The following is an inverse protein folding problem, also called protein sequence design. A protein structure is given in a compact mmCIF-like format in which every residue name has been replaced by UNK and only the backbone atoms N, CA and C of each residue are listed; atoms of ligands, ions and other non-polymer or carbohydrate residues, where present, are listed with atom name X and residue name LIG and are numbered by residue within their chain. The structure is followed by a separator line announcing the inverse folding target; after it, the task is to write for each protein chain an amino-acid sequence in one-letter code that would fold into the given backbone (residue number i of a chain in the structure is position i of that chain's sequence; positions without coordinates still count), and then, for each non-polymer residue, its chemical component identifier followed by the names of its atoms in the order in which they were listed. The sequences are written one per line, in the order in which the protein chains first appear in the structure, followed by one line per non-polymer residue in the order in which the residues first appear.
data_IF_062015391003
#
_entry.id   IF_062015391003
#
_cell.length_a   1.000
_cell.length_b   1.000
_cell.length_c   1.000
_cell.angle_alpha   90.00
_cell.angle_beta   90.00
_cell.angle_gamma   90.00
#
_symmetry.space_group_name_H-M   'P 1'
#
loop_
_entity.id
_entity.type
_entity.pdbx_description
1 polymer ?
#
# COMPACT_ATOMS: atom_id res chain seq x y z
N UNK A 1 -38.78 13.32 6.45
CA UNK A 1 -39.20 12.88 4.97
C UNK A 1 -40.20 12.25 5.27
N UNK A 2 -41.54 11.91 3.78
CA UNK A 2 -42.43 11.75 4.01
C UNK A 2 -42.52 10.32 3.75
N UNK A 3 -43.82 9.41 4.35
CA UNK A 3 -43.90 8.29 4.81
C UNK A 3 -43.50 7.37 3.09
N UNK A 4 -43.85 8.29 2.19
CA UNK A 4 -43.94 7.19 0.92
C UNK A 4 -42.78 7.80 0.17
N UNK A 5 -41.47 8.36 0.76
CA UNK A 5 -40.53 8.16 0.36
C UNK A 5 -39.42 7.36 1.37
N UNK A 6 -39.72 7.13 2.66
CA UNK A 6 -39.16 5.72 3.47
C UNK A 6 -39.55 4.48 3.00
N UNK A 7 -40.72 4.34 2.18
CA UNK A 7 -41.56 2.55 1.48
C UNK A 7 -40.61 3.15 0.36
N UNK A 8 -40.64 4.14 -0.05
CA UNK A 8 -39.50 3.50 -1.77
C UNK A 8 -38.52 3.16 -1.16
N UNK A 9 -37.61 4.11 -0.49
CA UNK A 9 -36.29 3.28 0.15
C UNK A 9 -36.20 2.13 0.78
N UNK A 10 -37.34 1.58 1.24
CA UNK A 10 -37.35 0.42 1.81
C UNK A 10 -37.26 -0.63 1.18
N UNK A 11 -38.24 -0.51 -0.33
CA UNK A 11 -38.12 -1.35 -0.93
C UNK A 11 -37.08 -1.43 -1.93
N UNK A 12 -36.40 -0.14 -2.09
CA UNK A 12 -35.24 -0.41 -2.57
C UNK A 12 -34.00 -1.26 -2.09
N UNK A 13 -33.95 -1.14 -0.92
CA UNK A 13 -33.16 -2.15 -0.21
C UNK A 13 -33.57 -3.71 -0.22
N UNK A 14 -34.25 -3.38 -0.37
CA UNK A 14 -34.98 -5.23 0.10
C UNK A 14 -34.83 -5.94 -1.37
N UNK A 15 -34.89 -5.04 -2.86
CA UNK A 15 -34.44 -5.28 -3.83
C UNK A 15 -32.87 -5.59 -3.82
N UNK A 16 -31.75 -4.99 -2.98
CA UNK A 16 -30.64 -5.11 -3.14
C UNK A 16 -30.57 -6.01 -2.49
N UNK A 17 -30.90 -6.07 -1.15
CA UNK A 17 -30.75 -7.73 -0.24
C UNK A 17 -31.02 -8.83 -0.96
N UNK A 18 -32.37 -8.90 -1.77
CA UNK A 18 -32.93 -10.13 -2.44
C UNK A 18 -31.39 -10.40 -3.51
N UNK A 19 -31.40 -9.12 -4.24
CA UNK A 19 -30.35 -9.81 -5.45
C UNK A 19 -28.68 -10.53 -4.47
N UNK A 20 -28.40 -9.77 -3.39
CA UNK A 20 -27.10 -10.30 -3.01
C UNK A 20 -27.45 -11.66 -2.22
N UNK A 21 -28.59 -12.01 -2.04
CA UNK A 21 -28.99 -13.17 -1.09
C UNK A 21 -29.47 -14.56 -3.02
N UNK A 22 -29.50 -14.15 -3.72
CA UNK A 22 -29.58 -14.77 -5.18
C UNK A 22 -28.19 -15.22 -5.89
N UNK A 23 -27.05 -14.11 -4.97
CA UNK A 23 -25.73 -14.53 -5.89
C UNK A 23 -25.20 -15.67 -4.66
N UNK A 24 -24.64 -16.87 -5.22
CA UNK A 24 -23.75 -17.49 -4.81
C UNK A 24 -22.14 -18.08 -5.67
N UNK A 25 -21.45 -18.80 -5.10
CA UNK A 25 -19.88 -19.32 -5.73
C UNK A 25 -20.31 -19.59 -7.32
N UNK A 26 -21.51 -20.21 -7.30
CA UNK A 26 -21.93 -20.71 -8.96
C UNK A 26 -22.34 -19.51 -9.90
N UNK A 27 -23.21 -18.70 -8.92
CA UNK A 27 -24.24 -18.33 -10.09
C UNK A 27 -23.56 -16.82 -9.85
N UNK A 28 -23.38 -16.19 -10.97
CA UNK A 28 -23.13 -14.90 -11.15
C UNK A 28 -23.76 -14.07 -11.53
N UNK A 29 -23.37 -12.55 -10.85
CA UNK A 29 -24.52 -11.45 -11.40
C UNK A 29 -25.13 -11.26 -12.97
N UNK A 30 -23.97 -12.09 -14.13
CA UNK A 30 -24.57 -12.10 -15.52
C UNK A 30 -25.96 -13.05 -15.48
N UNK A 31 -25.92 -14.02 -14.87
CA UNK A 31 -27.24 -14.84 -14.43
C UNK A 31 -27.92 -14.65 -13.68
N UNK A 32 -28.59 -13.35 -12.96
CA UNK A 32 -29.72 -12.68 -12.63
C UNK A 32 -30.66 -12.32 -13.18
N UNK A 33 -31.87 -13.24 -13.29
CA UNK A 33 -33.18 -12.61 -14.10
C UNK A 33 -33.64 -11.29 -12.94
N UNK A 34 -34.63 -10.18 -13.99
CA UNK A 34 -35.40 -9.11 -13.14
C UNK A 34 -36.57 -9.83 -12.04
N UNK A 35 -37.08 -10.99 -12.83
CA UNK A 35 -38.42 -11.85 -12.10
C UNK A 35 -38.07 -13.15 -10.73
N UNK A 36 -36.76 -13.31 -10.88
CA UNK A 36 -35.85 -13.88 -9.94
C UNK A 36 -35.76 -12.61 -8.49
N UNK A 37 -35.48 -11.33 -8.75
CA UNK A 37 -35.03 -10.66 -7.70
C UNK A 37 -36.06 -10.28 -7.39
N UNK A 38 -36.77 -9.46 -8.14
CA UNK A 38 -38.74 -9.19 -8.03
C UNK A 38 -39.28 -9.96 -6.92
N UNK A 39 -39.06 -11.30 -7.00
CA UNK A 39 -40.30 -12.62 -6.33
C UNK A 39 -39.16 -12.79 -4.88
N UNK A 40 -37.85 -12.49 -5.38
CA UNK A 40 -37.13 -12.77 -3.77
C UNK A 40 -37.88 -11.85 -3.31
N UNK A 41 -37.93 -10.26 -3.63
CA UNK A 41 -37.80 -9.31 -3.01
C UNK A 41 -39.49 -9.15 -2.29
N UNK A 42 -40.35 -10.17 -2.59
CA UNK A 42 -41.72 -10.38 -2.33
C UNK A 42 -42.38 -8.98 -3.14
N UNK A 43 -42.24 -8.87 -4.50
CA UNK A 43 -42.54 -7.35 -5.29
C UNK A 43 -43.23 -8.39 -6.84
N UNK A 44 -44.30 -7.55 -7.31
CA UNK A 44 -44.41 -7.34 -8.79
C UNK A 44 -43.27 -6.98 -9.29
N UNK A 45 -42.99 -7.80 -10.59
CA UNK A 45 -41.99 -7.96 -11.80
C UNK A 45 -41.89 -6.24 -12.28
N UNK A 46 -43.21 -6.00 -12.70
CA UNK A 46 -43.50 -4.56 -12.91
C UNK A 46 -43.21 -3.18 -11.73
N UNK A 47 -42.95 -3.58 -10.68
CA UNK A 47 -42.96 -2.96 -9.87
C UNK A 47 -40.83 -2.75 -9.81
N UNK A 48 -40.20 -3.38 -10.10
CA UNK A 48 -38.83 -3.45 -10.14
C UNK A 48 -38.56 -2.01 -10.63
N UNK A 49 -39.10 -1.29 -12.14
CA UNK A 49 -38.82 -0.03 -13.08
C UNK A 49 -39.37 0.97 -12.41
N UNK A 50 -39.61 0.87 -11.07
CA UNK A 50 -39.74 2.08 -10.38
C UNK A 50 -38.47 2.39 -9.04
N UNK A 51 -37.53 1.52 -9.13
CA UNK A 51 -36.23 1.52 -8.40
C UNK A 51 -35.10 1.42 -9.26
N UNK A 52 -35.19 0.75 -10.16
CA UNK A 52 -34.00 0.38 -10.96
C UNK A 52 -34.83 0.44 -12.40
N UNK A 53 -34.06 1.00 -13.50
CA UNK A 53 -34.34 0.54 -14.83
C UNK A 53 -34.35 -0.78 -15.69
N UNK A 54 -33.42 -1.16 -15.14
CA UNK A 54 -32.92 -2.64 -15.88
C UNK A 54 -31.75 -3.33 -14.35
N UNK A 55 -31.56 -4.51 -14.76
CA UNK A 55 -30.89 -5.38 -13.82
C UNK A 55 -29.16 -4.72 -13.51
N UNK A 56 -28.95 -4.06 -14.81
CA UNK A 56 -27.48 -4.00 -14.46
C UNK A 56 -27.21 -2.29 -13.48
N UNK A 57 -28.15 -1.59 -13.65
CA UNK A 57 -28.23 -0.37 -12.73
C UNK A 57 -28.52 -1.11 -11.65
N UNK A 58 -28.64 -1.88 -11.06
CA UNK A 58 -29.58 -2.98 -9.70
C UNK A 58 -27.75 -3.29 -9.13
N UNK A 59 -27.32 -3.91 -10.33
CA UNK A 59 -25.79 -4.26 -9.94
C UNK A 59 -24.86 -3.43 -9.79
N UNK A 60 -24.55 -2.36 -10.70
CA UNK A 60 -23.88 -0.85 -10.00
C UNK A 60 -24.26 -0.42 -8.83
N UNK A 61 -25.62 -0.22 -8.46
CA UNK A 61 -25.65 0.21 -7.14
C UNK A 61 -25.48 -1.07 -5.92
N UNK A 62 -25.64 -2.37 -6.16
CA UNK A 62 -24.81 -3.35 -5.35
C UNK A 62 -23.63 -3.30 -5.19
N UNK A 63 -22.57 -2.99 -6.06
CA UNK A 63 -21.03 -2.36 -6.24
C UNK A 63 -20.88 -1.16 -4.62
N UNK A 64 -21.15 -0.23 -5.13
CA UNK A 64 -21.57 0.74 -4.81
C UNK A 64 -22.15 0.85 -3.24
N UNK A 65 -23.21 0.04 -3.13
CA UNK A 65 -23.32 -0.19 -1.46
C UNK A 65 -22.59 -1.23 -0.87
N UNK A 66 -21.74 -2.27 -1.45
CA UNK A 66 -20.91 -3.29 -0.99
C UNK A 66 -19.92 -2.85 -0.54
N UNK A 67 -18.96 -1.98 -1.64
CA UNK A 67 -18.07 -1.17 -1.12
C UNK A 67 -18.05 0.17 0.03
N UNK A 68 -19.32 0.95 -0.08
CA UNK A 68 -19.41 1.49 1.29
C UNK A 68 -19.38 1.03 2.17
N UNK A 69 -20.32 -0.38 2.29
CA UNK A 69 -20.35 -0.88 3.75
C UNK A 69 -19.02 -1.43 4.38
N UNK A 70 -18.19 -1.68 3.48
CA UNK A 70 -16.76 -2.37 3.82
C UNK A 70 -15.90 -1.23 3.83
N UNK A 71 -15.89 -0.29 3.16
CA UNK A 71 -15.29 1.47 3.71
C UNK A 71 -15.89 1.46 5.26
N UNK A 72 -16.83 1.83 5.45
CA UNK A 72 -17.74 2.44 7.00
C UNK A 72 -17.29 1.12 7.39
N UNK A 73 -17.14 -0.31 7.66
CA UNK A 73 -17.04 -0.71 8.49
C UNK A 73 -14.98 -0.98 8.66
N UNK A 74 -14.40 -1.11 7.92
CA UNK A 74 -13.00 -1.02 8.29
C UNK A 74 -12.73 0.15 8.96
N UNK A 75 -13.06 1.72 8.60
CA UNK A 75 -12.89 3.11 9.34
C UNK A 75 -13.47 2.97 10.61
N UNK A 76 -14.79 1.96 10.96
CA UNK A 76 -14.70 2.11 12.56
C UNK A 76 -13.87 1.46 13.28
N UNK A 77 -13.21 0.26 12.18
CA UNK A 77 -12.37 -1.16 13.05
C UNK A 77 -11.09 0.24 13.45
N UNK A 78 -10.73 0.85 12.50
CA UNK A 78 -9.72 1.73 13.25
C UNK A 78 -9.93 2.54 13.88
N UNK A 79 -10.84 3.64 14.06
CA UNK A 79 -11.35 4.45 15.07
C UNK A 79 -11.71 4.08 16.25
N UNK A 80 -12.17 2.02 16.75
CA UNK A 80 -12.06 1.90 17.76
C UNK A 80 -11.07 1.67 18.59
N UNK A 81 -9.82 1.39 17.83
CA UNK A 81 -8.35 1.30 18.69
C UNK A 81 -7.44 2.31 18.60
N UNK A 82 -7.70 3.77 18.15
CA UNK A 82 -7.06 4.64 18.37
C UNK A 82 -6.80 5.37 19.57
N UNK A 83 -7.12 3.98 20.55
CA UNK A 83 -6.81 4.20 22.51
C UNK A 83 -6.09 2.87 22.84
N UNK A 84 -5.73 1.90 21.68
CA UNK A 84 -4.87 1.13 22.23
C UNK A 84 -5.19 -0.20 21.28
N UNK A 85 -3.88 -1.11 20.97
CA UNK A 85 -4.15 -2.14 20.36
C UNK A 85 -3.65 -2.03 19.04
N UNK A 86 -3.26 -3.25 18.46
CA UNK A 86 -2.35 -3.63 17.04
C UNK A 86 -3.78 -3.18 15.91
N UNK A 87 -3.47 -2.02 15.37
CA UNK A 87 -4.67 -1.56 14.76
C UNK A 87 -4.28 -2.16 13.69
N UNK A 88 -3.77 -2.71 12.96
CA UNK A 88 -3.21 -3.34 11.04
C UNK A 88 -3.76 -4.94 11.91
N UNK A 89 -3.57 -5.62 13.48
CA UNK A 89 -4.45 -6.94 13.38
C UNK A 89 -5.61 -6.47 13.09
N UNK A 90 -6.13 -5.90 14.11
CA UNK A 90 -7.97 -6.09 14.20
C UNK A 90 -8.16 -5.24 13.22
N UNK A 91 -7.74 -4.41 11.68
CA UNK A 91 -8.66 -4.11 10.55
C UNK A 91 -8.77 -5.72 9.79
N UNK A 92 -7.08 -6.20 10.06
CA UNK A 92 -7.58 -7.51 8.97
C UNK A 92 -8.29 -8.82 9.83
N UNK A 93 -8.47 -8.50 11.28
CA UNK A 93 -9.58 -9.57 11.46
C UNK A 93 -11.20 -9.25 11.19
N UNK A 94 -11.24 -8.03 11.24
CA UNK A 94 -12.52 -7.39 10.58
C UNK A 94 -12.59 -7.58 9.82
N UNK A 95 -12.00 -7.38 8.67
CA UNK A 95 -11.57 -7.93 7.60
C UNK A 95 -12.04 -9.35 6.68
N UNK A 96 -11.46 -10.49 7.54
CA UNK A 96 -11.62 -11.84 7.62
C UNK A 96 -13.35 -11.84 8.02
N UNK A 97 -13.44 -11.68 9.43
CA UNK A 97 -15.18 -11.63 9.79
C UNK A 97 -16.12 -10.90 8.40
N UNK A 98 -15.78 -9.76 7.79
CA UNK A 98 -16.31 -9.37 6.41
C UNK A 98 -16.50 -10.80 5.56
N UNK A 99 -15.46 -11.01 5.39
CA UNK A 99 -15.75 -12.21 4.40
C UNK A 99 -16.34 -13.36 4.85
N UNK A 100 -16.05 -13.65 5.48
CA UNK A 100 -16.88 -14.67 6.83
C UNK A 100 -18.43 -14.87 6.45
N UNK A 101 -18.88 -13.70 6.69
CA UNK A 101 -20.37 -13.15 6.49
C UNK A 101 -20.78 -12.96 5.62
N UNK A 102 -20.01 -12.26 4.80
CA UNK A 102 -20.42 -11.68 3.67
C UNK A 102 -19.77 -12.12 2.29
N UNK A 103 -19.14 -13.52 2.22
CA UNK A 103 -18.69 -13.85 0.91
C UNK A 103 -19.55 -13.05 -0.53
N UNK A 104 -20.71 -13.30 -0.88
CA UNK A 104 -21.13 -13.25 -1.79
C UNK A 104 -21.55 -11.67 -2.41
N UNK A 105 -21.24 -11.13 -1.35
CA UNK A 105 -20.57 -9.20 -1.59
C UNK A 105 -18.97 -9.02 -1.92
N UNK A 106 -18.30 -10.06 -1.11
CA UNK A 106 -17.03 -9.81 -1.61
C UNK A 106 -16.64 -10.30 -3.20
N UNK A 107 -17.37 -11.78 -3.44
CA UNK A 107 -17.65 -12.28 -4.70
C UNK A 107 -17.88 -11.11 -6.06
N UNK A 108 -18.68 -10.46 -5.32
CA UNK A 108 -19.46 -9.44 -6.87
C UNK A 108 -17.95 -8.25 -6.97
N UNK A 109 -17.30 -7.92 -5.81
CA UNK A 109 -16.55 -6.78 -6.10
C UNK A 109 -15.37 -7.69 -7.03
N UNK A 110 -14.66 -8.57 -6.40
CA UNK A 110 -13.85 -9.40 -7.25
C UNK A 110 -14.20 -9.29 -8.99
N UNK A 111 -15.41 -10.53 -8.89
CA UNK A 111 -15.61 -10.84 -10.45
C UNK A 111 -15.64 -9.86 -11.17
N UNK A 112 -16.55 -8.80 -10.65
CA UNK A 112 -16.79 -7.13 -11.82
C UNK A 112 -15.39 -6.60 -11.80
N UNK A 113 -14.34 -6.88 -11.14
CA UNK A 113 -13.20 -6.20 -11.40
C UNK A 113 -12.66 -6.35 -12.67
N UNK A 114 -13.05 -7.64 -12.93
CA UNK A 114 -11.93 -8.69 -13.92
C UNK A 114 -13.06 -9.23 -15.14
N UNK A 115 -14.26 -8.25 -15.08
CA UNK A 115 -15.37 -9.06 -15.69
C UNK A 115 -15.78 -8.02 -17.12
N UNK A 116 -16.66 -8.64 -17.97
CA UNK A 116 -16.53 -7.48 -19.30
C UNK A 116 -17.24 -6.68 -19.44
N UNK A 117 -18.14 -5.99 -18.71
CA UNK A 117 -19.00 -4.83 -18.93
C UNK A 117 -17.57 -3.50 -17.98
N UNK A 118 -17.41 -2.84 -18.74
CA UNK A 118 -16.74 -1.61 -18.87
C UNK A 118 -17.10 -0.30 -17.23
N UNK A 119 -18.30 -0.79 -17.48
CA UNK A 119 -19.20 0.16 -16.31
C UNK A 119 -19.08 -0.36 -14.67
N UNK A 120 -18.88 -1.85 -14.59
CA UNK A 120 -18.44 -2.55 -13.42
C UNK A 120 -17.08 -2.18 -13.20
N UNK A 121 -16.39 -2.46 -14.43
CA UNK A 121 -14.65 -2.35 -13.68
C UNK A 121 -14.30 -1.24 -13.35
N UNK A 122 -15.38 -0.37 -13.81
CA UNK A 122 -15.24 1.45 -13.17
C UNK A 122 -16.08 1.94 -12.29
N UNK A 123 -17.01 0.98 -11.53
CA UNK A 123 -17.75 1.08 -10.19
C UNK A 123 -16.78 0.52 -9.18
N UNK A 124 -15.72 -0.64 -9.42
CA UNK A 124 -15.39 -1.27 -8.44
C UNK A 124 -13.69 -0.28 -7.97
N UNK A 125 -13.45 -0.28 -9.84
CA UNK A 125 -12.11 1.21 -9.32
C UNK A 125 -12.86 2.05 -8.62
N UNK A 126 -13.66 2.70 -8.87
CA UNK A 126 -13.73 4.14 -7.90
C UNK A 126 -14.62 3.48 -6.40
N UNK A 127 -14.60 2.47 -5.85
CA UNK A 127 -14.48 1.68 -4.95
C UNK A 127 -13.29 1.40 -4.15
N UNK A 128 -12.52 1.07 -4.86
CA UNK A 128 -10.70 0.90 -4.69
C UNK A 128 -10.34 2.22 -4.33
N UNK A 129 -10.54 3.45 -4.95
CA UNK A 129 -9.92 4.61 -4.64
C UNK A 129 -10.73 5.82 -3.76
N UNK A 130 -11.91 5.07 -3.48
CA UNK A 130 -12.24 5.74 -1.93
C UNK A 130 -11.62 5.06 -0.87
N UNK A 131 -11.41 3.58 -1.11
CA UNK A 131 -10.82 3.32 0.07
C UNK A 131 -9.10 3.45 0.01
N UNK A 132 -8.45 3.88 -0.76
CA UNK A 132 -7.26 3.89 -1.04
C UNK A 132 -7.08 5.75 -0.21
N UNK A 133 -8.24 6.23 -0.90
CA UNK A 133 -7.95 7.50 -0.67
C UNK A 133 -8.24 7.79 1.29
N UNK A 134 -9.43 7.17 1.87
CA UNK A 134 -9.35 6.96 2.61
C UNK A 134 -8.29 6.35 3.98
N UNK A 135 -7.81 6.06 3.79
CA UNK A 135 -6.67 5.22 4.08
C UNK A 135 -5.28 6.01 3.85
N UNK A 136 -5.27 6.65 2.89
CA UNK A 136 -4.37 7.51 2.70
C UNK A 136 -4.63 8.84 3.64
N UNK A 137 -5.62 9.24 4.05
CA UNK A 137 -5.71 10.57 4.62
C UNK A 137 -5.85 9.65 6.49
N UNK A 138 -6.04 9.01 6.63
CA UNK A 138 -5.92 8.66 7.51
C UNK A 138 -4.02 8.63 8.58
N UNK A 139 -3.39 8.25 7.36
CA UNK A 139 -2.09 7.38 7.09
C UNK A 139 -1.32 8.59 7.49
N UNK A 140 -1.75 9.69 6.73
CA UNK A 140 -1.29 11.01 6.78
C UNK A 140 -1.45 12.19 8.63
N UNK A 141 -2.77 11.79 8.84
CA UNK A 141 -2.82 12.50 10.24
C UNK A 141 -2.19 11.57 11.19
N UNK A 142 -1.64 9.93 10.87
CA UNK A 142 -0.91 9.53 12.11
C UNK A 142 0.01 9.44 12.07
N UNK A 143 0.76 9.55 10.91
CA UNK A 143 1.98 9.77 10.97
C UNK A 143 3.51 10.81 10.22
N UNK A 144 2.22 11.85 9.95
CA UNK A 144 2.31 13.02 9.57
C UNK A 144 3.94 13.06 8.12
N UNK A 145 2.94 12.06 7.50
CA UNK A 145 3.90 11.67 6.12
C UNK A 145 3.74 12.69 5.10
N UNK A 146 4.18 12.96 4.05
CA UNK A 146 3.47 13.57 2.69
C UNK A 146 2.40 12.94 1.81
N UNK A 147 2.24 13.37 1.13
CA UNK A 147 0.73 12.91 0.42
C UNK A 147 1.06 11.80 -0.42
N UNK A 148 2.16 12.00 -1.10
CA UNK A 148 2.57 10.77 -2.01
C UNK A 148 2.92 9.08 -1.26
N UNK A 149 3.30 9.25 -0.18
CA UNK A 149 4.07 8.23 0.17
C UNK A 149 2.82 7.97 0.94
N UNK A 150 1.70 8.39 1.81
CA UNK A 150 0.91 8.28 2.66
C UNK A 150 -0.50 6.90 1.00
N UNK A 151 -0.26 7.81 0.32
CA UNK A 151 -0.93 7.27 -1.04
C UNK A 151 -0.60 6.04 -1.65
N UNK A 152 1.22 6.09 -2.04
CA UNK A 152 1.50 4.43 -2.42
C UNK A 152 1.53 3.53 -1.48
N UNK A 153 1.18 4.07 -0.06
CA UNK A 153 1.43 3.20 1.36
C UNK A 153 -0.03 2.35 1.00
N UNK A 154 -0.84 3.34 1.03
CA UNK A 154 -2.39 2.89 1.08
C UNK A 154 -2.68 2.04 -0.22
N UNK A 155 -1.92 2.54 -0.92
CA UNK A 155 -2.66 1.53 -2.50
C UNK A 155 -2.07 0.27 -2.06
N UNK A 156 -0.79 0.38 -1.99
CA UNK A 156 0.02 -1.23 -1.54
C UNK A 156 -0.94 -1.99 -0.02
N UNK A 157 -1.16 -1.33 0.51
CA UNK A 157 -2.20 -2.47 1.26
C UNK A 157 -3.15 -2.57 1.36
N UNK A 158 -3.81 -1.90 0.60
CA UNK A 158 -5.34 -2.26 -0.31
C UNK A 158 -5.34 -2.81 -1.17
N UNK A 159 -4.19 -3.03 -1.94
CA UNK A 159 -4.10 -4.68 -3.01
C UNK A 159 -4.13 -5.73 -2.34
N UNK A 160 -2.89 -5.45 -1.36
CA UNK A 160 -2.59 -6.78 -0.68
C UNK A 160 -4.02 -7.85 0.53
N UNK A 161 -4.21 -6.65 0.55
CA UNK A 161 -5.70 -6.78 1.46
C UNK A 161 -6.89 -7.31 0.64
N UNK A 162 -6.92 -7.23 -0.34
CA UNK A 162 -8.06 -7.04 -1.39
C UNK A 162 -7.52 -8.79 -1.97
N UNK A 163 -6.22 -9.09 -2.23
CA UNK A 163 -5.50 -10.01 -2.77
C UNK A 163 -5.62 -11.57 -2.11
N UNK A 164 -5.57 -10.84 -0.77
CA UNK A 164 -6.11 -11.94 0.78
C UNK A 164 -7.22 -12.39 0.70
N UNK A 165 -8.22 -11.38 0.62
CA UNK A 165 -9.48 -11.32 0.83
C UNK A 165 -10.01 -12.45 -0.49
N UNK A 166 -9.19 -12.51 -1.58
CA UNK A 166 -9.60 -13.45 -2.51
C UNK A 166 -9.53 -14.89 -2.46
N UNK A 167 -8.77 -15.43 -1.79
CA UNK A 167 -7.68 -16.56 -1.38
C UNK A 167 -8.56 -16.53 -0.29
N UNK A 168 -8.92 -16.08 0.79
CA UNK A 168 -9.45 -16.17 2.15
C UNK A 168 -11.10 -16.58 1.62
N UNK A 169 -11.64 -16.54 0.54
CA UNK A 169 -13.16 -17.14 0.05
C UNK A 169 -12.65 -18.58 -0.02
N UNK A 170 -11.78 -19.32 -0.58
CA UNK A 170 -11.91 -20.35 -0.84
C UNK A 170 -10.77 -21.35 -0.01
N UNK A 171 -10.56 -21.07 1.12
CA UNK A 171 -10.02 -21.88 2.27
C UNK A 171 -10.59 -22.03 3.39
N UNK A 172 -10.11 -23.14 4.30
CA UNK A 172 -10.87 -23.54 5.37
C UNK A 172 -10.10 -22.77 6.90
N UNK A 173 -10.33 -22.91 7.69
CA UNK A 173 -10.69 -21.92 8.59
C UNK A 173 -8.90 -22.11 9.41
N UNK A 174 -8.47 -23.07 9.26
CA UNK A 174 -7.11 -23.25 9.61
C UNK A 174 -5.88 -22.44 9.13
N UNK A 175 -6.39 -22.09 7.17
CA UNK A 175 -5.53 -21.93 6.26
C UNK A 175 -5.95 -20.97 6.44
N UNK A 176 -7.25 -19.74 6.67
CA UNK A 176 -7.92 -19.00 6.89
C UNK A 176 -6.66 -17.49 7.71
N UNK A 177 -6.95 -18.40 8.96
CA UNK A 177 -5.51 -17.95 10.09
C UNK A 177 -4.38 -17.71 9.78
N UNK A 178 -3.84 -18.72 9.02
CA UNK A 178 -2.48 -18.81 8.44
C UNK A 178 -2.55 -17.11 7.44
N UNK A 179 -3.71 -17.16 6.83
CA UNK A 179 -3.50 -16.37 6.03
C UNK A 179 -3.55 -14.65 6.62
N UNK A 180 -4.58 -14.50 7.71
CA UNK A 180 -4.31 -13.44 8.55
C UNK A 180 -3.23 -12.94 9.54
N UNK A 181 -2.27 -14.04 9.55
CA UNK A 181 -1.10 -14.01 10.54
C UNK A 181 0.07 -13.52 9.38
N UNK A 182 0.20 -13.99 8.26
CA UNK A 182 1.21 -13.79 7.20
C UNK A 182 0.57 -12.24 6.56
N UNK A 183 -1.05 -12.24 6.47
CA UNK A 183 -1.54 -10.26 6.06
C UNK A 183 -0.65 -9.63 6.91
N UNK A 184 -0.96 -10.05 8.42
CA UNK A 184 -0.63 -8.96 9.34
C UNK A 184 0.69 -9.13 9.34
N UNK A 185 1.71 -9.34 9.12
CA UNK A 185 2.82 -9.59 9.10
C UNK A 185 3.54 -8.09 7.66
N UNK A 186 3.00 -9.05 6.52
CA UNK A 186 3.24 -7.80 5.31
C UNK A 186 2.53 -6.58 5.15
N UNK A 187 1.53 -6.52 5.96
CA UNK A 187 1.18 -5.21 6.11
C UNK A 187 2.09 -4.09 7.02
N UNK A 188 2.70 -4.94 8.20
CA UNK A 188 3.71 -4.30 8.55
C UNK A 188 5.09 -3.98 8.15
N UNK A 189 5.24 -5.02 7.64
CA UNK A 189 6.47 -4.68 6.50
C UNK A 189 6.65 -3.60 5.80
N UNK A 190 5.26 -3.42 5.36
CA UNK A 190 4.78 -2.67 4.08
C UNK A 190 4.73 -1.22 5.12
N UNK A 191 3.92 -1.14 6.13
CA UNK A 191 4.39 0.08 7.52
C UNK A 191 5.22 0.57 7.86
N UNK A 192 6.26 -0.34 8.81
CA UNK A 192 7.55 0.23 8.78
C UNK A 192 8.79 0.65 8.02
N UNK A 193 8.34 -0.19 6.18
CA UNK A 193 9.14 0.44 5.18
C UNK A 193 8.87 2.24 4.76
N UNK A 194 7.36 2.13 4.51
CA UNK A 194 7.20 3.30 4.29
C UNK A 194 7.58 4.47 5.42
N UNK A 195 7.30 4.16 6.64
CA UNK A 195 7.54 5.04 7.51
C UNK A 195 9.63 5.11 7.05
N UNK A 196 10.13 4.13 7.39
CA UNK A 196 11.66 4.35 7.07
C UNK A 196 12.25 5.09 5.35
N UNK A 197 11.42 4.63 4.26
CA UNK A 197 11.52 5.41 3.30
C UNK A 197 11.45 6.98 3.69
N UNK A 198 10.24 7.89 4.27
CA UNK A 198 9.92 8.73 4.54
C UNK A 198 10.75 9.94 5.66
N UNK A 199 11.16 8.91 6.01
CA UNK A 199 12.05 9.84 7.88
C UNK A 199 13.60 9.40 7.18
N UNK A 200 13.97 8.42 6.76
CA UNK A 200 15.85 7.53 6.69
C UNK A 200 15.62 7.78 5.39
N UNK A 201 16.57 8.69 4.59
CA UNK A 201 16.54 9.04 3.28
C UNK A 201 17.88 8.53 3.29
N UNK A 202 18.65 9.02 4.37
CA UNK A 202 20.28 7.92 4.40
C UNK A 202 20.31 7.42 5.55
N UNK A 203 21.45 6.11 5.87
CA UNK A 203 21.97 5.45 6.59
C UNK A 203 23.32 6.29 6.80
N UNK A 204 22.75 6.63 8.62
CA UNK A 204 23.86 7.04 9.56
C UNK A 204 25.20 6.50 9.96
N UNK A 205 25.66 5.08 9.07
CA UNK A 205 26.11 4.13 9.41
C UNK A 205 27.71 4.65 8.59
N UNK A 206 27.79 5.36 7.29
CA UNK A 206 28.72 5.60 6.81
C UNK A 206 29.50 7.38 7.44
N UNK A 207 28.67 7.46 8.17
CA UNK A 207 29.02 9.05 8.95
C UNK A 207 29.50 8.52 10.34
N UNK A 208 29.56 7.10 10.77
CA UNK A 208 30.06 7.01 11.80
C UNK A 208 31.50 5.62 11.55
N UNK A 209 31.36 5.15 10.20
CA UNK A 209 32.38 4.47 10.02
C UNK A 209 33.09 5.67 9.17
N UNK A 210 32.99 6.68 9.08
CA UNK A 210 33.76 7.81 8.26
C UNK A 210 34.20 8.16 9.74
N UNK A 211 34.00 8.66 10.39
CA UNK A 211 34.42 8.94 12.14
C UNK A 211 35.35 8.50 12.86
N UNK A 212 35.11 6.74 12.72
CA UNK A 212 36.04 5.50 13.15
C UNK A 212 37.31 5.61 12.29
N UNK A 213 36.86 5.47 11.21
CA UNK A 213 37.81 5.19 10.60
C UNK A 213 39.21 6.78 10.75
N UNK A 214 38.46 8.12 10.63
CA UNK A 214 39.36 9.37 10.54
C UNK A 214 39.95 8.96 11.59
N UNK A 215 39.35 8.98 13.16
CA UNK A 215 39.89 8.33 14.40
C UNK A 215 41.15 7.37 14.63
N UNK A 216 41.15 6.35 13.85
CA UNK A 216 41.81 5.00 13.54
C UNK A 216 42.74 5.50 13.34
N UNK A 217 42.87 6.62 11.61
CA UNK A 217 43.82 7.22 10.98
C UNK A 217 44.81 8.37 12.19
N UNK A 218 43.94 9.12 12.94
CA UNK A 218 44.94 9.95 13.58
C UNK A 218 45.50 9.48 14.50
N UNK A 219 44.87 8.24 15.75
CA UNK A 219 45.53 7.46 16.53
C UNK A 219 46.89 6.89 16.58
N UNK A 220 46.86 6.43 14.85
CA UNK A 220 47.85 6.09 14.38
C UNK A 220 48.77 6.55 13.98
N UNK A 221 48.53 7.97 13.49
CA UNK A 221 49.83 9.20 13.21
C UNK A 221 50.30 9.29 14.47
N UNK A 222 49.91 9.44 15.67
CA UNK A 222 50.37 10.07 16.87
C UNK A 222 51.11 8.77 17.68
N UNK A 223 50.55 7.58 17.23
CA UNK A 223 51.30 6.56 17.98
C UNK A 223 52.57 5.72 17.13
N UNK A 224 52.94 6.12 15.73
CA UNK A 224 53.76 4.95 14.53
C UNK A 224 53.91 5.40 13.54
N UNK A 225 55.65 6.13 13.68
CA UNK A 225 56.14 6.24 12.24
C UNK A 225 55.31 6.00 11.12
N UNK A 226 54.67 7.03 10.36
CA UNK A 226 54.36 6.47 8.84
C UNK A 226 55.23 6.77 8.16
N UNK A 227 54.92 5.84 7.19
CA UNK A 227 55.91 6.06 5.78
C UNK A 227 55.44 7.47 5.14
N UNK A 228 56.69 7.55 4.15
CA UNK A 228 56.34 8.98 3.63
C UNK A 228 55.17 8.73 2.72
N UNK A 229 54.16 10.25 2.81
CA UNK A 229 53.02 10.04 1.97
C UNK A 229 51.55 9.22 2.31
N UNK A 230 51.73 8.45 3.20
CA UNK A 230 50.75 7.11 3.64
C UNK A 230 49.38 8.16 4.22
N UNK A 231 49.30 8.99 4.71
CA UNK A 231 48.73 9.78 5.72
C UNK A 231 47.83 10.97 3.94
N UNK A 232 48.50 11.28 3.29
CA UNK A 232 48.19 11.74 2.18
C UNK A 232 47.10 10.73 0.96
N UNK A 233 47.37 9.65 0.89
CA UNK A 233 46.90 8.58 -0.18
C UNK A 233 45.64 8.39 0.96
N UNK A 234 45.74 8.20 2.39
CA UNK A 234 44.39 7.75 3.37
C UNK A 234 43.75 8.98 3.01
N UNK A 235 43.75 10.14 3.24
CA UNK A 235 42.59 10.91 2.88
C UNK A 235 42.21 10.81 1.83
N UNK A 236 43.09 10.93 0.96
CA UNK A 236 42.33 10.60 -0.63
C UNK A 236 41.80 9.63 -0.31
N UNK A 237 41.44 8.54 -0.22
CA UNK A 237 40.69 7.29 -0.48
C UNK A 237 39.28 7.83 0.69
N UNK A 238 39.47 8.76 1.59
CA UNK A 238 38.18 9.18 2.63
C UNK A 238 37.60 9.95 1.98
N UNK A 239 38.24 11.37 0.84
CA UNK A 239 37.48 11.98 0.29
C UNK A 239 36.63 11.24 -1.08
N UNK A 240 37.46 10.25 -1.67
CA UNK A 240 36.70 9.59 -2.64
C UNK A 240 35.57 8.63 -1.93
N UNK A 241 35.39 8.11 -0.88
CA UNK A 241 34.69 7.55 -0.07
C UNK A 241 33.07 8.74 0.17
N UNK A 242 33.54 9.96 0.50
CA UNK A 242 32.33 11.14 0.73
C UNK A 242 31.54 10.96 -1.07
N UNK A 243 32.92 11.52 -1.80
CA UNK A 243 32.28 11.89 -2.87
C UNK A 243 31.50 10.75 -4.12
N UNK A 244 32.41 9.58 -3.80
CA UNK A 244 31.19 8.00 -4.52
C UNK A 244 29.92 8.52 -3.87
N UNK A 245 29.93 8.48 -2.40
CA UNK A 245 28.58 8.15 -1.19
C UNK A 245 27.68 9.60 -1.94
N UNK A 246 28.00 10.85 -1.95
CA UNK A 246 27.29 12.03 -2.70
C UNK A 246 27.05 12.08 -4.20
N UNK A 247 27.48 11.74 -5.18
CA UNK A 247 27.40 11.13 -6.10
C UNK A 247 25.85 9.87 -6.33
N UNK A 248 26.03 8.99 -5.95
CA UNK A 248 25.01 7.90 -5.31
C UNK A 248 23.82 8.37 -5.04
N UNK A 249 23.73 9.58 -3.95
CA UNK A 249 22.75 9.94 -2.98
C UNK A 249 22.17 10.56 -4.33
N UNK A 250 22.63 11.72 -5.12
CA UNK A 250 22.14 12.46 -5.92
C UNK A 250 21.59 11.88 -7.03
N UNK A 251 22.40 10.91 -7.52
CA UNK A 251 22.02 9.95 -8.52
C UNK A 251 20.21 9.11 -8.30
N UNK A 252 20.35 8.71 -7.15
CA UNK A 252 19.06 8.27 -7.13
C UNK A 252 18.06 9.11 -5.96
N UNK A 253 18.65 10.52 -6.08
CA UNK A 253 17.66 11.15 -5.29
C UNK A 253 17.74 12.73 -6.39
N UNK A 254 17.35 12.78 -7.85
CA UNK A 254 17.67 13.68 -8.49
C UNK A 254 17.05 15.34 -7.62
N UNK A 255 16.20 15.50 -6.70
CA UNK A 255 15.75 16.56 -6.23
C UNK A 255 16.83 17.41 -5.57
N UNK A 256 18.28 16.46 -4.68
CA UNK A 256 18.60 17.33 -3.88
C UNK A 256 19.90 18.00 -5.02
N UNK A 257 20.07 17.88 -6.48
CA UNK A 257 20.98 18.30 -7.27
C UNK A 257 21.78 17.39 -7.73
N UNK A 258 22.09 18.07 -8.60
CA UNK A 258 23.18 17.66 -9.86
C UNK A 258 24.30 16.56 -9.36
N UNK A 259 24.32 15.30 -9.56
CA UNK A 259 25.44 14.59 -9.55
C UNK A 259 26.88 14.74 -9.88
N UNK A 260 26.83 15.51 -11.00
CA UNK A 260 27.64 16.32 -12.02
C UNK A 260 29.20 16.32 -11.36
N UNK A 261 28.98 17.62 -10.76
CA UNK A 261 30.04 18.13 -9.38
C UNK A 261 30.61 17.22 -8.80
N UNK A 262 30.22 16.14 -8.27
CA UNK A 262 30.55 14.94 -6.83
C UNK A 262 31.76 14.40 -7.73
N UNK A 263 30.79 14.04 -9.40
CA UNK A 263 31.48 12.43 -9.72
C UNK A 263 32.56 13.19 -10.73
N UNK A 264 32.43 14.56 -11.33
CA UNK A 264 33.42 14.59 -11.84
C UNK A 264 35.17 14.99 -11.11
N UNK A 265 35.02 15.35 -9.80
CA UNK A 265 35.62 15.75 -8.39
C UNK A 265 35.94 13.84 -8.21
N UNK A 266 35.22 12.96 -7.89
CA UNK A 266 35.89 11.56 -7.39
C UNK A 266 37.01 10.97 -8.82
N UNK A 267 36.50 11.53 -10.05
CA UNK A 267 37.52 11.01 -11.17
C UNK A 267 38.83 11.40 -11.31
N UNK A 268 38.84 12.86 -10.69
CA UNK A 268 39.97 13.79 -10.93
C UNK A 268 40.95 12.63 -9.97
N UNK A 269 39.98 12.53 -8.11
CA UNK A 269 40.33 12.11 -7.29
C UNK A 269 40.96 10.29 -7.77
N UNK A 270 40.41 9.54 -8.51
CA UNK A 270 40.77 8.50 -8.93
C UNK A 270 42.02 8.50 -9.64
N UNK A 271 41.95 9.67 -10.56
CA UNK A 271 43.21 10.06 -11.29
C UNK A 271 44.62 9.87 -10.50
N UNK A 272 44.39 11.12 -9.47
CA UNK A 272 45.05 11.14 -8.80
C UNK A 272 46.28 10.38 -7.85
N UNK A 273 45.09 9.56 -7.18
CA UNK A 273 45.61 8.04 -6.69
C UNK A 273 46.17 6.88 -7.40
N UNK A 274 45.78 7.25 -8.79
CA UNK A 274 46.56 6.01 -9.71
C UNK A 274 47.53 6.20 -10.03
N UNK A 275 47.82 7.79 -9.99
CA UNK A 275 49.28 8.17 -10.39
C UNK A 275 50.24 8.24 -9.54
N UNK A 276 49.81 8.60 -8.55
CA UNK A 276 50.87 8.37 -6.93
C UNK A 276 51.31 7.11 -7.60
N UNK A 277 50.20 5.84 -6.88
CA UNK A 277 50.95 4.57 -6.85
C UNK A 277 51.62 4.23 -7.94
N UNK A 278 51.58 4.53 -8.93
CA UNK A 278 52.11 4.29 -10.37
C UNK A 278 54.16 4.50 -10.08
N UNK A 279 53.98 5.99 -9.40
CA UNK A 279 54.75 6.72 -9.20
C UNK A 279 56.10 6.17 -7.84
N UNK A 280 55.45 5.51 -7.08
CA UNK A 280 55.76 4.42 -5.69
C UNK A 280 56.36 3.42 -5.95
N UNK A 281 55.63 2.58 -7.52
CA UNK A 281 56.14 1.63 -7.78
C UNK A 281 57.45 1.51 -9.01
N UNK A 282 57.90 2.67 -8.89
CA UNK A 282 59.28 3.04 -10.37
C UNK A 282 59.70 3.76 -9.06
N UNK A 283 59.80 3.97 -7.56
CA UNK A 283 61.36 3.81 -6.57
C UNK A 283 61.25 2.65 -6.02
#
# INVERSE_FOLDING_TARGET
MGVRAQQKERTRRTLIEAAFSQLSAERSFASLSLREVAREAGIAPTSFYRHFKDVDELGLTMVDESGLMLRQLMRQARQRIAKGGSIIKTSVSTFMEFIGNNPNAFRLLLRERSGTSAAFRAAVAREIQHFIAELADYLEVENRMPRSFTEAQAEAMVTIVFSAGAEALDVDAEQRRKLEDRLVLQLRMIAKGAYYCAFVPFSIFPLIALGLAAWCLHQRYLNTNMPDGMPGLAAAFFLLGILVYSALVRAEYPDIGSNFVPTVLMVALVFWIATRFKRKRNQ
#
